data_IF_522604652745
#
_entry.id   IF_522604652745
#
_cell.length_a   1.000
_cell.length_b   1.000
_cell.length_c   1.000
_cell.angle_alpha   90.00
_cell.angle_beta   90.00
_cell.angle_gamma   90.00
#
_symmetry.space_group_name_H-M   'P 1'
#
loop_
_entity.id
_entity.type
_entity.pdbx_description
1 polymer ?
#
# COMPACT_ATOMS: atom_id res chain seq x y z
N UNK A 1 5.04 14.98 3.09
CA UNK A 1 5.76 14.22 2.25
C UNK A 1 5.14 12.93 2.34
N UNK A 2 4.33 11.92 1.68
CA UNK A 2 4.68 10.38 1.47
C UNK A 2 5.67 9.79 1.04
N UNK A 3 5.82 8.50 1.55
CA UNK A 3 7.70 7.96 1.36
C UNK A 3 6.51 6.16 1.07
N UNK A 4 6.99 5.81 -0.15
CA UNK A 4 6.45 4.12 -0.07
C UNK A 4 7.47 3.36 0.28
N UNK A 5 7.71 2.69 1.45
CA UNK A 5 8.37 1.91 2.25
C UNK A 5 7.78 0.53 1.60
N UNK A 6 6.92 -0.01 0.81
CA UNK A 6 6.81 -1.29 0.72
C UNK A 6 5.76 -1.67 0.05
N UNK A 7 5.27 -3.01 -0.71
CA UNK A 7 4.45 -3.60 -1.44
C UNK A 7 4.13 -5.12 -1.41
N UNK A 8 2.79 -5.35 -1.21
CA UNK A 8 2.62 -7.17 -1.40
C UNK A 8 1.54 -6.85 -2.28
N UNK A 9 1.33 -7.73 -3.12
CA UNK A 9 0.40 -8.25 -4.09
C UNK A 9 -0.53 -10.09 -3.34
N UNK A 10 -1.68 -9.62 -2.57
CA UNK A 10 -2.51 -10.51 -2.16
C UNK A 10 -3.75 -11.21 -2.69
N UNK A 11 -3.41 -12.32 -3.29
CA UNK A 11 -4.53 -13.23 -4.14
C UNK A 11 -5.68 -13.41 -3.36
N UNK A 12 -6.44 -12.66 -3.31
CA UNK A 12 -8.10 -13.01 -2.19
C UNK A 12 -9.02 -13.95 -2.61
N UNK A 13 -8.80 -15.00 -3.95
CA UNK A 13 -9.45 -15.27 -4.25
C UNK A 13 -11.30 -15.18 -5.11
N UNK A 14 -11.53 -15.76 -5.21
CA UNK A 14 -12.64 -15.38 -5.98
C UNK A 14 -13.41 -17.01 -6.79
N UNK A 15 -14.96 -16.83 -7.33
CA UNK A 15 -15.39 -17.65 -8.07
C UNK A 15 -15.30 -17.33 -9.56
N UNK A 16 -15.72 -16.69 -10.16
CA UNK A 16 -15.92 -16.41 -12.03
C UNK A 16 -14.21 -15.72 -12.28
N UNK A 17 -13.68 -15.22 -11.48
CA UNK A 17 -12.82 -13.94 -11.58
C UNK A 17 -12.27 -13.78 -9.96
N UNK A 18 -10.50 -13.85 -10.86
CA UNK A 18 -9.50 -14.23 -9.68
C UNK A 18 -9.58 -12.56 -9.67
N UNK A 19 -9.32 -11.97 -7.71
CA UNK A 19 -9.41 -10.80 -7.05
C UNK A 19 -8.02 -10.87 -6.76
N UNK A 20 -7.23 -9.65 -6.76
CA UNK A 20 -6.20 -9.40 -6.22
C UNK A 20 -6.23 -7.96 -5.39
N UNK A 21 -5.21 -7.93 -4.25
CA UNK A 21 -5.49 -6.83 -3.26
C UNK A 21 -3.97 -6.50 -3.40
N UNK A 22 -3.66 -5.49 -3.76
CA UNK A 22 -2.47 -4.25 -4.01
C UNK A 22 -2.39 -3.77 -2.44
N UNK A 23 -1.39 -4.64 -1.44
CA UNK A 23 -1.31 -3.52 -0.23
C UNK A 23 0.14 -3.04 -0.20
N UNK A 24 0.14 -1.82 -0.36
CA UNK A 24 0.97 -0.88 -0.11
C UNK A 24 1.14 -0.23 1.31
N UNK A 25 2.72 0.46 2.38
CA UNK A 25 3.10 0.72 2.80
C UNK A 25 3.90 2.36 3.20
N UNK A 26 2.69 3.00 3.35
CA UNK A 26 2.82 4.25 3.16
C UNK A 26 3.75 5.08 4.55
N UNK A 27 4.74 5.86 4.33
CA UNK A 27 5.03 6.74 5.79
C UNK A 27 4.60 7.71 5.35
N UNK A 28 3.81 8.40 5.92
CA UNK A 28 3.86 10.36 6.49
C UNK A 28 4.35 10.78 7.22
N UNK A 29 5.31 11.52 7.03
CA UNK A 29 5.37 12.93 8.21
C UNK A 29 4.87 13.90 8.21
N UNK A 30 4.77 13.93 9.41
CA UNK A 30 3.19 14.90 9.91
C UNK A 30 3.73 16.29 10.64
N UNK A 31 4.99 16.77 10.48
CA UNK A 31 5.90 17.34 10.70
C UNK A 31 5.27 18.68 9.90
N UNK A 32 5.00 19.79 10.59
CA UNK A 32 4.45 20.95 9.66
C UNK A 32 5.41 21.69 9.41
N UNK A 33 5.64 22.40 8.02
CA UNK A 33 6.62 22.70 7.80
C UNK A 33 7.28 24.25 8.54
N UNK A 34 8.16 24.86 8.76
CA UNK A 34 8.50 25.44 10.01
C UNK A 34 9.78 25.50 10.33
N UNK A 35 10.48 26.62 10.94
CA UNK A 35 11.64 26.61 11.19
C UNK A 35 12.18 25.76 12.25
N UNK A 36 11.10 24.98 12.86
CA UNK A 36 11.75 23.71 13.78
C UNK A 36 10.97 22.52 13.14
N UNK A 37 11.06 21.80 12.01
CA UNK A 37 10.91 20.70 11.69
C UNK A 37 12.14 19.89 11.65
N UNK A 38 13.23 20.19 11.43
CA UNK A 38 14.57 19.44 12.17
C UNK A 38 14.26 19.21 13.35
N UNK A 39 13.84 20.51 14.94
CA UNK A 39 13.74 19.90 15.84
C UNK A 39 13.14 19.28 16.74
N UNK A 40 11.98 18.93 15.80
CA UNK A 40 10.65 18.62 16.23
C UNK A 40 11.19 16.97 15.53
N UNK A 41 10.91 16.34 16.72
CA UNK A 41 10.75 14.67 16.77
C UNK A 41 9.90 14.25 15.67
N UNK A 42 10.30 12.57 14.92
CA UNK A 42 10.51 12.66 13.75
C UNK A 42 8.61 12.20 13.99
N UNK A 43 7.48 12.52 13.77
CA UNK A 43 6.59 11.97 13.99
C UNK A 43 5.99 11.76 12.75
N UNK A 44 5.79 10.32 12.95
CA UNK A 44 5.89 9.75 11.14
C UNK A 44 4.32 8.74 11.33
N UNK A 45 3.45 8.65 11.23
CA UNK A 45 2.48 7.70 10.76
C UNK A 45 2.48 6.74 9.68
N UNK A 46 1.99 5.73 9.98
CA UNK A 46 1.87 4.56 8.64
C UNK A 46 0.82 4.61 8.17
N UNK A 47 0.44 4.99 6.65
CA UNK A 47 -0.70 3.94 6.26
C UNK A 47 -0.94 2.80 5.41
N UNK A 48 -1.97 2.11 5.55
CA UNK A 48 -2.02 0.84 4.43
C UNK A 48 -3.18 1.38 3.38
N UNK A 49 -2.80 1.76 2.37
CA UNK A 49 -2.97 2.14 1.15
C UNK A 49 -3.61 0.25 0.37
N UNK A 50 -4.23 0.20 0.63
CA UNK A 50 -5.46 -1.09 -0.12
C UNK A 50 -6.00 -0.93 -1.60
N UNK A 51 -5.40 -1.32 -2.39
CA UNK A 51 -6.01 -1.24 -3.60
C UNK A 51 -6.61 -3.00 -4.17
N UNK A 52 -8.03 -2.60 -4.19
CA UNK A 52 -8.16 -4.31 -4.89
C UNK A 52 -8.93 -4.28 -6.27
N UNK A 53 -8.35 -4.98 -6.90
CA UNK A 53 -9.21 -5.42 -8.39
C UNK A 53 -8.71 -6.51 -9.16
N UNK A 54 -9.91 -6.76 -10.24
CA UNK A 54 -9.74 -7.84 -10.82
C UNK A 54 -8.93 -8.21 -12.15
N UNK A 55 -7.25 -8.79 -12.41
CA UNK A 55 -6.73 -8.10 -13.76
C UNK A 55 -7.84 -8.65 -14.76
N UNK A 56 -7.76 -8.37 -15.74
CA UNK A 56 -8.13 -9.16 -17.14
C UNK A 56 -7.15 -8.88 -18.03
N UNK A 57 -7.77 -10.21 -18.69
CA UNK A 57 -6.34 -10.30 -19.99
C UNK A 57 -7.11 -10.80 -20.83
N UNK A 58 -6.10 -10.49 -21.81
CA UNK A 58 -6.36 -9.88 -23.32
C UNK A 58 -6.63 -11.77 -23.85
N UNK A 59 -6.94 -11.83 -25.26
CA UNK A 59 -7.03 -13.11 -25.97
C UNK A 59 -5.66 -13.56 -26.37
N UNK A 60 -4.58 -12.93 -25.85
CA UNK A 60 -3.41 -13.09 -25.85
C UNK A 60 -2.63 -13.80 -24.38
N UNK A 61 -3.96 -13.69 -23.68
CA UNK A 61 -2.97 -13.84 -22.16
C UNK A 61 -2.56 -12.39 -21.54
N UNK A 62 -2.08 -11.53 -22.00
CA UNK A 62 -1.55 -10.19 -21.30
C UNK A 62 -2.22 -9.40 -20.77
N UNK A 63 -1.93 -8.84 -19.24
CA UNK A 63 -2.71 -7.93 -19.07
C UNK A 63 -2.86 -6.55 -19.27
N UNK A 64 -4.14 -6.50 -19.10
CA UNK A 64 -4.77 -5.37 -19.51
C UNK A 64 -5.38 -4.45 -18.30
N UNK A 65 -5.06 -3.42 -18.43
CA UNK A 65 -5.56 -2.14 -17.27
C UNK A 65 -7.08 -2.46 -16.45
N UNK A 66 -6.53 -3.29 -15.17
CA UNK A 66 -7.68 -3.52 -14.82
C UNK A 66 -8.47 -2.84 -13.82
N UNK A 67 -9.96 -2.98 -14.12
CA UNK A 67 -10.86 -1.72 -13.14
C UNK A 67 -10.66 -1.70 -11.75
N UNK A 68 -9.90 -0.68 -11.09
CA UNK A 68 -10.13 -0.71 -9.64
C UNK A 68 -11.44 -1.01 -8.60
N UNK A 69 -11.72 -1.99 -8.11
CA UNK A 69 -13.14 -2.01 -7.35
C UNK A 69 -13.12 -1.54 -6.26
N UNK A 70 -11.51 -1.23 -5.64
CA UNK A 70 -12.12 -0.49 -4.17
C UNK A 70 -10.48 -0.19 -3.63
N UNK A 71 -10.15 1.45 -3.95
CA UNK A 71 -9.03 2.10 -3.24
C UNK A 71 -9.68 2.97 -1.64
N UNK A 72 -8.84 2.11 -0.58
CA UNK A 72 -9.04 2.20 0.74
C UNK A 72 -7.53 2.94 1.28
N UNK A 73 -7.69 3.65 1.87
CA UNK A 73 -6.49 3.94 2.93
C UNK A 73 -6.95 4.41 4.56
N UNK A 74 -5.80 2.95 5.12
CA UNK A 74 -5.75 2.62 6.55
C UNK A 74 -4.94 3.22 7.73
N UNK A 75 -5.44 4.09 8.38
CA UNK A 75 -4.44 4.15 9.53
C UNK A 75 -3.61 3.45 10.13
N UNK A 76 -2.41 2.88 10.05
CA UNK A 76 -2.05 1.89 10.65
C UNK A 76 -1.48 2.42 12.52
N UNK A 77 -2.18 1.69 13.51
CA UNK A 77 -2.21 1.77 14.61
C UNK A 77 -0.57 0.99 15.42
N UNK A 78 -0.37 1.96 16.12
CA UNK A 78 0.64 1.78 16.61
C UNK A 78 0.95 0.43 17.10
N UNK A 79 0.15 -0.59 17.80
CA UNK A 79 0.15 -1.72 17.86
C UNK A 79 0.92 -2.97 17.30
N UNK A 80 0.02 -2.53 15.45
CA UNK A 80 0.61 -3.30 14.97
C UNK A 80 2.24 -2.89 14.08
N UNK A 81 2.52 -2.29 14.91
CA UNK A 81 4.43 -1.53 14.80
C UNK A 81 4.75 -3.28 14.49
N UNK A 82 4.78 -4.08 15.26
CA UNK A 82 5.81 -5.25 15.50
C UNK A 82 4.80 -5.82 14.05
N UNK A 83 4.24 -5.53 12.83
CA UNK A 83 4.80 -6.20 11.72
C UNK A 83 5.47 -5.11 10.82
N UNK A 84 6.25 -4.10 11.10
CA UNK A 84 6.73 -3.24 10.39
C UNK A 84 7.84 -3.80 9.65
N UNK A 85 8.40 -4.82 10.22
CA UNK A 85 9.90 -5.18 9.70
C UNK A 85 8.99 -6.53 8.16
N UNK A 86 8.13 -6.94 8.52
CA UNK A 86 7.70 -7.49 7.36
C UNK A 86 6.87 -7.03 6.30
N UNK A 87 6.35 -5.33 6.58
CA UNK A 87 5.51 -4.75 5.57
C UNK A 87 6.29 -3.96 4.88
N UNK A 88 7.67 -3.22 5.58
CA UNK A 88 8.85 -2.74 4.79
C UNK A 88 9.83 -3.53 3.93
N UNK A 89 9.78 -5.07 4.47
CA UNK A 89 10.38 -5.91 3.52
C UNK A 89 9.69 -6.29 2.04
N UNK A 90 8.65 -6.41 1.90
CA UNK A 90 7.08 -6.61 1.30
C UNK A 90 8.03 -5.79 -0.42
N UNK A 91 8.59 -6.52 -1.35
CA UNK A 91 8.70 -6.18 -2.70
C UNK A 91 8.18 -5.38 -3.56
N UNK A 92 8.35 -4.46 -3.74
CA UNK A 92 7.61 -3.26 -4.49
C UNK A 92 7.39 -3.60 -5.89
N UNK A 93 6.53 -4.85 -6.42
CA UNK A 93 6.55 -5.14 -7.93
C UNK A 93 5.41 -3.97 -8.59
N UNK A 94 6.24 -3.74 -9.49
CA UNK A 94 5.90 -3.26 -10.49
C UNK A 94 4.46 -3.82 -11.64
N UNK A 95 3.18 -3.41 -11.37
CA UNK A 95 2.50 -4.19 -12.55
C UNK A 95 2.74 -3.64 -13.75
#
# INVERSE_FOLDING_TARGET
MEKHNGATLVYVGGGDRSRFCLVQCLSVDDRQEGIWKESMPKCRRHLLWITTFSPKYDNHGDPRVAKCHHVGSYRLHDIARVYYDQLERLVAFCI
#
